data_IF_515956925380
#
_entry.id   IF_515956925380
#
_cell.length_a   1.000
_cell.length_b   1.000
_cell.length_c   1.000
_cell.angle_alpha   90.00
_cell.angle_beta   90.00
_cell.angle_gamma   90.00
#
_symmetry.space_group_name_H-M   'P 1'
#
loop_
_entity.id
_entity.type
_entity.pdbx_description
1 polymer ?
#
# COMPACT_ATOMS: atom_id res chain seq x y z
N UNK A 1 -13.15 0.13 -32.80
CA UNK A 1 -14.17 0.10 -31.37
C UNK A 1 -13.69 0.09 -30.51
N UNK A 2 -13.92 1.04 -29.71
CA UNK A 2 -13.40 1.32 -28.55
C UNK A 2 -14.21 1.01 -27.19
N UNK A 3 -13.22 -0.50 -26.77
CA UNK A 3 -13.81 -1.11 -25.45
C UNK A 3 -13.58 -0.20 -24.39
N UNK A 4 -14.33 0.38 -23.48
CA UNK A 4 -14.37 1.02 -22.40
C UNK A 4 -13.38 2.30 -21.96
N UNK A 5 -14.87 3.54 -22.53
CA UNK A 5 -14.56 4.62 -21.83
C UNK A 5 -14.07 4.42 -20.57
N UNK A 6 -12.78 5.58 -20.47
CA UNK A 6 -12.52 5.63 -18.76
C UNK A 6 -13.65 5.99 -18.35
N UNK A 7 -13.95 5.85 -17.51
CA UNK A 7 -14.61 6.96 -16.34
C UNK A 7 -14.07 7.65 -15.93
N UNK A 8 -14.27 9.10 -15.59
CA UNK A 8 -13.71 10.07 -14.89
C UNK A 8 -14.06 9.51 -13.64
N UNK A 9 -12.54 9.48 -12.69
CA UNK A 9 -12.48 8.88 -11.32
C UNK A 9 -13.32 10.30 -10.74
N UNK A 10 -13.28 11.60 -11.03
CA UNK A 10 -14.34 12.84 -10.14
C UNK A 10 -15.59 12.08 -9.90
N UNK A 11 -16.29 11.25 -10.75
CA UNK A 11 -17.77 11.39 -10.84
C UNK A 11 -17.73 10.41 -9.35
N UNK A 12 -17.32 9.84 -9.31
CA UNK A 12 -17.38 9.18 -7.53
C UNK A 12 -17.15 9.39 -6.56
N UNK A 13 -17.36 11.39 -6.22
CA UNK A 13 -17.07 11.73 -5.16
C UNK A 13 -18.20 13.10 -5.72
N UNK A 14 -18.75 13.38 -4.83
CA UNK A 14 -20.14 15.12 -4.34
C UNK A 14 -18.77 16.10 -5.10
N UNK A 15 -18.66 17.18 -5.79
CA UNK A 15 -17.77 17.64 -6.13
C UNK A 15 -17.88 19.07 -4.97
N UNK A 16 -19.27 19.34 -4.03
CA UNK A 16 -18.62 20.11 -3.15
C UNK A 16 -18.23 19.58 -1.92
N UNK A 17 -18.09 17.89 -1.70
CA UNK A 17 -17.18 17.43 -0.64
C UNK A 17 -15.79 17.37 -0.68
N UNK A 18 -15.39 17.20 -2.24
CA UNK A 18 -14.31 16.35 -2.62
C UNK A 18 -13.68 16.71 -4.02
N UNK A 19 -13.00 17.22 -4.76
CA UNK A 19 -12.28 18.02 -5.74
C UNK A 19 -11.01 17.33 -5.78
N UNK A 20 -10.91 16.58 -7.15
CA UNK A 20 -9.71 15.83 -7.13
C UNK A 20 -8.80 16.14 -8.04
N UNK A 21 -7.67 16.95 -6.91
CA UNK A 21 -6.78 18.45 -7.45
C UNK A 21 -5.43 17.33 -7.76
N UNK A 22 -4.84 15.94 -7.59
CA UNK A 22 -4.08 15.42 -8.00
C UNK A 22 -4.53 13.78 -7.63
N UNK A 23 -3.32 12.82 -8.25
CA UNK A 23 -3.96 11.55 -8.49
C UNK A 23 -2.22 10.73 -7.87
N UNK A 24 -2.66 10.36 -6.56
CA UNK A 24 -1.39 9.91 -5.91
C UNK A 24 -1.13 8.06 -6.50
N UNK A 25 -2.28 7.68 -6.57
CA UNK A 25 -2.29 6.09 -7.08
C UNK A 25 -3.36 5.85 -7.86
N UNK A 26 -3.26 5.75 -9.32
CA UNK A 26 -4.31 5.11 -10.11
C UNK A 26 -3.89 3.66 -10.70
N UNK A 27 -4.87 3.05 -9.76
CA UNK A 27 -4.26 0.78 -10.14
C UNK A 27 -4.77 1.25 -11.72
N UNK A 28 -3.86 -0.52 -12.26
CA UNK A 28 -4.61 -0.72 -13.51
C UNK A 28 -5.93 -1.47 -13.05
N UNK A 29 -6.56 -0.84 -14.09
CA UNK A 29 -8.18 -1.72 -13.43
C UNK A 29 -8.57 -2.87 -13.31
N UNK A 30 -7.92 -4.04 -13.55
CA UNK A 30 -8.05 -5.31 -13.26
C UNK A 30 -7.21 -5.99 -11.83
N UNK A 31 -6.78 -4.91 -11.22
CA UNK A 31 -6.50 -4.90 -10.09
C UNK A 31 -7.94 -5.17 -8.62
N UNK A 32 -7.61 -5.37 -7.99
CA UNK A 32 -8.07 -5.20 -6.70
C UNK A 32 -7.51 -3.92 -5.45
N UNK A 33 -6.92 -3.48 -6.69
CA UNK A 33 -5.92 -1.97 -5.27
C UNK A 33 -6.90 -0.83 -5.38
N UNK A 34 -6.88 -0.33 -4.22
CA UNK A 34 -7.36 1.29 -4.25
C UNK A 34 -6.82 2.32 -4.66
N UNK A 35 -8.00 3.07 -5.43
CA UNK A 35 -7.24 4.73 -5.95
C UNK A 35 -7.06 5.42 -5.23
N UNK A 36 -6.00 6.36 -5.21
CA UNK A 36 -5.72 7.84 -4.27
C UNK A 36 -5.47 8.71 -4.65
N UNK A 37 -6.69 9.65 -4.03
CA UNK A 37 -6.67 10.98 -4.85
C UNK A 37 -6.28 12.19 -3.74
N UNK A 38 -6.21 13.46 -4.03
CA UNK A 38 -5.85 14.73 -3.23
C UNK A 38 -7.03 15.56 -3.89
N UNK A 39 -7.59 16.44 -2.71
CA UNK A 39 -8.04 17.72 -2.88
C UNK A 39 -7.00 18.37 -2.07
N UNK A 40 -6.04 19.08 -2.69
CA UNK A 40 -5.31 20.03 -1.30
C UNK A 40 -5.69 21.11 -1.39
N UNK A 41 -6.96 21.29 -2.25
CA UNK A 41 -7.71 22.94 -1.53
C UNK A 41 -8.20 22.71 -0.13
N UNK A 42 -9.12 21.49 -0.26
CA UNK A 42 -9.71 21.26 1.30
C UNK A 42 -8.63 20.44 2.31
N UNK A 43 -7.98 20.23 1.10
CA UNK A 43 -6.70 19.43 2.49
C UNK A 43 -6.87 17.98 2.93
N UNK A 44 -7.74 17.51 2.17
CA UNK A 44 -8.35 15.81 1.92
C UNK A 44 -7.50 15.25 0.83
N UNK A 45 -7.63 13.71 1.83
CA UNK A 45 -7.28 12.65 0.61
C UNK A 45 -8.43 11.43 0.70
N UNK A 46 -8.38 10.50 -0.89
CA UNK A 46 -9.73 9.67 -1.05
C UNK A 46 -8.91 8.61 -0.74
N UNK A 47 -9.41 7.77 -0.60
CA UNK A 47 -9.37 6.05 -1.03
C UNK A 47 -10.70 5.33 -1.39
N UNK A 48 -10.51 5.30 -2.72
CA UNK A 48 -11.72 4.72 -3.68
C UNK A 48 -11.52 2.98 -4.00
N UNK A 49 -12.04 2.34 -3.26
CA UNK A 49 -12.05 0.63 -3.69
C UNK A 49 -12.80 0.88 -4.59
N UNK A 50 -12.51 0.35 -5.85
CA UNK A 50 -13.41 0.26 -7.38
C UNK A 50 -15.17 -0.78 -6.95
N UNK A 51 -15.89 -0.34 -7.22
CA UNK A 51 -17.83 0.01 -6.87
C UNK A 51 -17.74 -0.10 -5.41
N UNK A 52 -16.81 0.22 -4.01
CA UNK A 52 -17.24 0.77 -2.96
C UNK A 52 -17.63 2.15 -2.89
N UNK A 53 -18.14 2.85 -2.42
CA UNK A 53 -18.38 4.19 -1.96
C UNK A 53 -16.88 4.87 -1.32
N UNK A 54 -16.31 6.22 -1.80
CA UNK A 54 -15.04 6.54 -1.74
C UNK A 54 -15.02 6.94 0.37
N UNK A 55 -13.40 6.63 0.74
CA UNK A 55 -13.61 7.26 1.79
C UNK A 55 -13.06 8.43 1.91
N UNK A 56 -12.99 9.50 2.31
CA UNK A 56 -12.87 11.09 2.83
C UNK A 56 -11.99 11.07 3.82
N UNK A 57 -10.52 10.76 3.92
CA UNK A 57 -9.76 11.49 5.36
C UNK A 57 -9.29 12.98 5.33
N UNK A 58 -8.86 13.70 6.37
CA UNK A 58 -8.36 15.16 6.63
C UNK A 58 -6.71 14.90 6.41
N UNK A 59 -6.15 15.65 5.91
CA UNK A 59 -4.52 15.42 6.05
C UNK A 59 -4.11 15.28 7.44
N UNK A 60 -4.88 16.06 8.34
CA UNK A 60 -4.26 16.01 9.61
C UNK A 60 -4.60 14.48 10.22
N UNK A 61 -5.15 13.89 9.64
CA UNK A 61 -5.90 12.33 10.31
C UNK A 61 -4.86 11.27 9.81
N UNK A 62 -3.30 12.02 9.03
CA UNK A 62 -2.09 11.13 8.63
C UNK A 62 -1.43 11.14 9.90
N UNK A 63 -1.55 10.32 10.51
CA UNK A 63 -0.48 10.07 12.06
C UNK A 63 1.37 9.41 11.50
N UNK A 64 1.72 8.61 10.99
CA UNK A 64 2.30 7.76 10.38
C UNK A 64 2.22 7.35 9.09
N UNK A 65 3.82 7.02 7.63
CA UNK A 65 3.45 6.57 6.75
C UNK A 65 4.96 5.79 6.81
N UNK A 66 4.52 4.72 6.19
CA UNK A 66 6.21 4.02 6.13
C UNK A 66 6.39 3.30 4.85
N UNK A 67 7.18 2.70 4.52
CA UNK A 67 7.51 1.83 3.27
C UNK A 67 7.98 0.51 3.74
N UNK A 68 7.07 -0.78 3.68
CA UNK A 68 7.32 -1.70 4.41
C UNK A 68 7.61 -2.64 3.15
N UNK A 69 7.98 -4.00 3.42
CA UNK A 69 8.32 -5.31 2.58
C UNK A 69 7.72 -6.12 3.65
N UNK A 70 6.98 -7.16 2.49
CA UNK A 70 6.30 -8.50 2.81
C UNK A 70 6.81 -9.64 3.32
N UNK A 71 6.84 -9.38 4.59
CA UNK A 71 7.75 -10.66 5.51
C UNK A 71 8.93 -10.42 5.42
N UNK A 72 9.30 -9.06 6.45
CA UNK A 72 10.58 -8.36 7.19
C UNK A 72 10.84 -9.73 8.14
N UNK A 73 12.20 -10.66 7.85
CA UNK A 73 12.27 -11.32 8.48
C UNK A 73 12.53 -11.16 9.91
N UNK A 74 13.16 -10.18 10.56
CA UNK A 74 12.85 -10.19 12.06
C UNK A 74 12.06 -10.55 13.23
N UNK A 75 10.94 -11.41 12.55
CA UNK A 75 10.15 -12.55 12.84
C UNK A 75 10.35 -13.81 13.05
N UNK A 76 11.52 -13.88 14.40
CA UNK A 76 11.63 -15.94 14.32
C UNK A 76 12.43 -16.36 13.72
N UNK A 77 13.88 -16.72 14.01
CA UNK A 77 15.19 -17.58 13.93
C UNK A 77 14.64 -19.05 14.73
N UNK A 78 14.26 -19.51 13.55
CA UNK A 78 13.90 -20.76 13.67
C UNK A 78 15.07 -21.97 14.16
N UNK A 79 15.58 -22.55 15.29
CA UNK A 79 16.36 -22.46 15.91
C UNK A 79 16.57 -24.18 15.66
N UNK A 80 15.43 -24.83 15.22
CA UNK A 80 16.32 -26.38 14.62
C UNK A 80 15.39 -27.14 13.25
N UNK A 81 15.44 -28.21 12.88
CA UNK A 81 15.22 -28.94 11.97
C UNK A 81 13.58 -29.46 11.81
N UNK A 82 13.25 -30.17 13.12
CA UNK A 82 12.20 -30.23 12.97
C UNK A 82 11.40 -29.24 13.33
N UNK A 83 11.15 -28.43 14.25
CA UNK A 83 10.05 -26.86 13.67
C UNK A 83 10.30 -26.53 12.61
N UNK A 84 11.27 -26.58 12.13
CA UNK A 84 10.98 -26.12 10.44
C UNK A 84 10.38 -27.46 9.11
N UNK A 85 10.62 -28.60 9.81
CA UNK A 85 9.27 -29.32 9.09
C UNK A 85 8.19 -29.72 9.37
N UNK A 86 7.81 -28.78 10.34
CA UNK A 86 6.29 -28.87 10.61
C UNK A 86 5.92 -27.76 10.58
N UNK A 87 6.69 -26.67 10.64
CA UNK A 87 5.86 -25.15 9.70
C UNK A 87 6.04 -25.68 8.44
N UNK A 88 6.20 -26.55 7.18
CA UNK A 88 6.09 -26.58 6.39
C UNK A 88 5.45 -27.84 5.95
N UNK A 89 4.65 -28.32 6.80
CA UNK A 89 3.93 -29.34 6.78
C UNK A 89 2.24 -28.50 6.79
N UNK A 90 2.41 -27.48 7.82
CA UNK A 90 1.37 -26.46 8.57
C UNK A 90 0.79 -25.34 7.55
N UNK A 91 1.68 -25.10 6.68
CA UNK A 91 1.75 -23.99 5.81
C UNK A 91 3.11 -23.92 5.09
N UNK A 92 2.68 -24.90 3.63
CA UNK A 92 4.10 -24.85 2.61
C UNK A 92 4.12 -23.45 1.93
N UNK A 93 3.12 -22.60 2.09
CA UNK A 93 3.56 -21.49 1.36
C UNK A 93 4.46 -20.53 2.33
N UNK A 94 3.69 -20.45 3.31
CA UNK A 94 4.51 -19.31 4.58
C UNK A 94 6.04 -19.89 4.20
N UNK A 95 5.93 -21.15 4.71
CA UNK A 95 7.89 -21.67 4.54
C UNK A 95 8.41 -21.55 3.83
N UNK A 96 8.00 -21.57 2.31
CA UNK A 96 8.31 -21.11 0.95
C UNK A 96 9.09 -19.36 1.30
N UNK A 97 7.82 -18.90 1.55
CA UNK A 97 8.26 -17.06 1.72
C UNK A 97 9.09 -17.07 2.55
N UNK A 98 9.56 -17.73 3.85
CA UNK A 98 10.71 -17.26 4.50
C UNK A 98 11.82 -18.18 4.23
N UNK A 99 12.12 -18.92 3.41
CA UNK A 99 12.95 -19.45 2.72
C UNK A 99 13.52 -18.20 1.68
N UNK A 100 12.33 -17.68 1.10
CA UNK A 100 12.95 -16.82 -0.22
C UNK A 100 13.04 -15.55 0.45
N UNK A 101 12.71 -14.92 1.50
CA UNK A 101 13.32 -14.01 2.07
C UNK A 101 14.70 -14.00 2.65
N UNK A 102 15.05 -15.25 2.68
CA UNK A 102 16.42 -15.56 3.25
C UNK A 102 17.67 -15.45 2.04
N UNK A 103 17.05 -15.15 0.71
CA UNK A 103 17.51 -15.12 -0.61
C UNK A 103 17.75 -14.13 -1.22
N UNK A 104 17.58 -12.62 -0.25
CA UNK A 104 17.47 -11.48 -0.95
C UNK A 104 16.19 -11.56 -1.40
N UNK A 105 15.04 -11.94 -1.32
CA UNK A 105 14.33 -11.73 -2.32
C UNK A 105 13.45 -10.88 -1.37
N UNK A 106 12.83 -9.43 -2.00
CA UNK A 106 11.91 -8.87 -1.36
C UNK A 106 9.98 -9.63 -1.91
N UNK A 107 9.23 -9.73 -1.15
CA UNK A 107 8.05 -10.76 -1.49
C UNK A 107 6.98 -10.06 -1.49
N UNK A 108 6.75 -8.49 -1.78
CA UNK A 108 6.05 -8.02 -1.80
C UNK A 108 6.32 -6.25 -1.20
N UNK A 109 6.12 -5.35 -1.26
CA UNK A 109 6.09 -3.84 -1.04
C UNK A 109 4.83 -3.19 -1.16
N UNK A 110 4.81 -2.71 -0.08
CA UNK A 110 3.85 -1.41 0.32
C UNK A 110 3.78 -0.34 0.85
N UNK A 111 3.16 0.91 0.80
CA UNK A 111 3.00 1.91 1.62
C UNK A 111 2.14 1.97 2.29
N UNK A 112 2.04 1.71 4.16
CA UNK A 112 1.59 1.54 5.40
C UNK A 112 1.33 2.82 6.16
N UNK A 113 0.40 3.47 5.67
CA UNK A 113 -0.27 4.80 6.54
C UNK A 113 -1.09 4.47 7.74
N UNK A 114 -0.67 4.86 8.84
CA UNK A 114 -1.30 5.00 9.74
C UNK A 114 -2.61 6.47 10.00
N UNK A 115 -3.60 5.91 9.90
CA UNK A 115 -4.84 7.08 10.15
C UNK A 115 -5.50 7.34 11.01
N UNK A 116 -5.89 8.30 11.93
CA UNK A 116 -6.75 8.18 12.76
C UNK A 116 -8.11 8.42 12.17
N UNK A 117 -9.11 7.81 12.64
CA UNK A 117 -10.73 6.67 11.74
C UNK A 117 -11.79 6.98 13.16
N UNK A 118 -10.96 7.67 14.54
CA UNK A 118 -11.99 7.86 15.29
C UNK A 118 -11.50 8.66 16.57
N UNK A 119 -12.03 9.11 17.60
CA UNK A 119 -11.59 9.74 18.84
C UNK A 119 -9.76 9.48 19.17
N UNK A 120 -10.12 7.82 19.53
CA UNK A 120 -9.03 7.06 19.85
C UNK A 120 -8.88 5.41 18.93
N UNK A 121 -9.05 5.78 17.67
CA UNK A 121 -8.90 4.56 16.75
C UNK A 121 -8.23 5.01 15.51
N UNK A 122 -7.24 4.35 15.75
CA UNK A 122 -5.81 4.31 14.27
C UNK A 122 -6.26 3.29 13.22
N UNK A 123 -6.51 2.97 12.39
CA UNK A 123 -6.42 2.15 11.03
C UNK A 123 -5.09 2.49 10.18
N UNK A 124 -4.63 1.29 10.29
CA UNK A 124 -4.04 0.87 8.92
C UNK A 124 -4.11 0.83 7.51
N UNK A 125 -3.91 1.75 6.38
CA UNK A 125 -4.30 1.63 5.22
C UNK A 125 -2.73 0.71 4.42
N UNK A 126 -2.39 -0.33 4.00
CA UNK A 126 -1.68 -0.54 3.32
C UNK A 126 -2.15 -0.58 1.54
N UNK A 127 -1.17 -0.18 0.98
CA UNK A 127 -1.18 0.55 -0.20
C UNK A 127 0.13 -0.36 -0.94
N UNK A 128 -0.17 -1.57 -1.46
CA UNK A 128 0.67 -1.94 -2.09
C UNK A 128 1.15 -1.94 -3.73
N UNK A 129 2.71 -2.00 -3.53
CA UNK A 129 3.49 -1.13 -4.61
C UNK A 129 3.93 -2.44 -5.63
N UNK A 130 3.60 -3.75 -5.02
CA UNK A 130 4.62 -4.88 -5.44
C UNK A 130 3.60 -6.26 -4.76
N UNK A 131 3.17 -6.84 -5.65
CA UNK A 131 2.86 -8.25 -4.70
C UNK A 131 3.84 -9.46 -5.48
N UNK A 132 4.65 -9.28 -6.13
CA UNK A 132 5.75 -10.47 -6.52
C UNK A 132 6.83 -10.78 -6.08
N UNK A 133 7.52 -11.78 -6.16
CA UNK A 133 8.88 -12.16 -5.72
C UNK A 133 9.58 -11.03 -6.33
N UNK A 134 10.61 -10.20 -6.27
CA UNK A 134 11.44 -9.49 -6.81
C UNK A 134 13.06 -9.48 -5.99
N UNK A 135 14.22 -9.64 -6.35
CA UNK A 135 15.48 -9.59 -5.63
C UNK A 135 15.96 -8.28 -5.30
N UNK A 136 16.21 -7.78 -4.30
CA UNK A 136 16.21 -6.44 -3.80
C UNK A 136 17.60 -5.64 -4.49
N UNK A 137 18.50 -6.61 -5.07
CA UNK A 137 19.73 -6.10 -6.03
C UNK A 137 19.10 -5.61 -6.98
N UNK A 138 17.79 -5.87 -7.59
CA UNK A 138 17.56 -5.68 -8.81
C UNK A 138 17.25 -4.18 -9.41
N UNK A 139 17.15 -3.57 -10.78
CA UNK A 139 16.36 -2.54 -10.89
C UNK A 139 15.47 -2.47 -10.99
N UNK A 140 14.44 -3.78 -10.81
CA UNK A 140 12.74 -3.65 -10.65
C UNK A 140 12.47 -3.23 -9.47
N UNK A 141 13.62 -4.12 -8.18
CA UNK A 141 13.06 -3.65 -7.05
C UNK A 141 13.43 -2.23 -6.32
N UNK A 142 14.58 -1.52 -7.12
CA UNK A 142 14.65 -0.40 -6.70
C UNK A 142 13.65 0.62 -7.32
N UNK A 143 13.40 0.52 -8.82
CA UNK A 143 11.48 0.69 -9.25
C UNK A 143 11.17 0.84 -8.38
N UNK A 144 10.60 -0.24 -7.93
CA UNK A 144 9.49 -0.13 -6.82
C UNK A 144 9.55 0.24 -5.61
N UNK A 145 10.66 0.27 -5.33
CA UNK A 145 11.33 1.48 -3.92
C UNK A 145 11.24 3.19 -4.29
N UNK A 146 11.00 3.14 -5.20
CA UNK A 146 11.26 4.41 -5.68
C UNK A 146 9.81 4.98 -5.78
N UNK A 147 9.02 4.16 -6.03
CA UNK A 147 7.60 4.28 -6.40
C UNK A 147 6.87 4.43 -4.84
N UNK A 148 7.14 3.40 -4.00
CA UNK A 148 6.47 3.69 -2.60
C UNK A 148 6.92 5.06 -1.95
N UNK A 149 8.22 5.10 -2.17
CA UNK A 149 8.97 6.38 -1.50
C UNK A 149 8.53 7.62 -1.95
N UNK A 150 7.73 7.75 -3.24
CA UNK A 150 7.34 9.01 -3.45
C UNK A 150 5.70 9.24 -2.92
N UNK A 151 4.70 7.55 -2.97
CA UNK A 151 3.75 7.41 -2.48
C UNK A 151 3.97 7.88 -0.99
N UNK A 152 4.50 7.43 -0.06
CA UNK A 152 5.41 8.12 1.06
C UNK A 152 5.53 9.41 1.62
N UNK A 153 6.12 9.87 0.88
CA UNK A 153 6.46 11.62 0.21
C UNK A 153 5.28 12.46 0.35
N UNK A 154 4.38 11.92 -0.37
CA UNK A 154 3.00 12.42 -0.56
C UNK A 154 1.86 11.86 1.17
N UNK A 155 1.97 11.60 1.41
CA UNK A 155 1.66 11.28 2.62
C UNK A 155 1.95 12.39 3.82
N UNK A 156 3.45 12.01 4.30
CA UNK A 156 4.41 12.70 4.69
C UNK A 156 4.17 14.65 4.73
N UNK A 157 4.14 14.53 3.47
CA UNK A 157 3.45 16.50 3.36
C UNK A 157 2.55 16.31 4.02
N UNK A 158 1.53 15.60 3.75
CA UNK A 158 -0.16 15.38 4.51
C UNK A 158 -0.09 15.74 5.99
N UNK A 159 0.78 15.14 6.42
CA UNK A 159 0.70 14.77 7.98
C UNK A 159 1.76 16.37 8.20
N UNK A 160 2.49 16.67 8.06
CA UNK A 160 3.52 17.49 8.49
C UNK A 160 4.49 16.38 8.82
N UNK A 161 5.15 15.69 8.42
CA UNK A 161 5.97 14.73 8.85
C UNK A 161 6.97 14.68 8.22
N UNK A 162 7.41 15.88 7.25
CA UNK A 162 8.83 16.38 7.14
C UNK A 162 9.73 17.04 7.29
#
# INVERSE_FOLDING_TARGET
>A
MGLFKKKNPQDAFDPDVFTITDTILDPPRFTFLPAIYQDATRRKWAVHQRGAEPKIFDYADVLQCEVAEAGDPEAEEVTSKQEFAQRILANPAKAAKINAAKRNMCLGMGVVVAVQTGKDEVSKLEIPVMTDEVKRDSSLYKSYRNVAEKIKAEFDAMGGLA
#
